data_IF_186745907049
#
_entry.id   IF_186745907049
#
_cell.length_a   1.000
_cell.length_b   1.000
_cell.length_c   1.000
_cell.angle_alpha   90.00
_cell.angle_beta   90.00
_cell.angle_gamma   90.00
#
_symmetry.space_group_name_H-M   'P 1'
#
loop_
_entity.id
_entity.type
_entity.pdbx_description
1 polymer ?
#
# COMPACT_ATOMS: atom_id res chain seq x y z
N UNK A 1 -33.73 46.65 27.35
CA UNK A 1 -34.24 45.47 26.22
C UNK A 1 -33.07 44.57 25.91
N UNK A 2 -33.00 43.39 26.71
CA UNK A 2 -31.67 42.62 26.35
C UNK A 2 -32.05 41.77 25.64
N UNK A 3 -31.81 41.64 24.17
CA UNK A 3 -32.43 40.42 23.34
C UNK A 3 -31.71 40.35 22.38
N UNK A 4 -30.17 41.16 22.13
CA UNK A 4 -29.76 41.06 20.61
C UNK A 4 -28.67 39.90 20.99
N UNK A 5 -27.88 39.49 22.11
CA UNK A 5 -26.63 39.45 21.95
C UNK A 5 -27.06 37.16 22.37
N UNK A 6 -28.39 36.72 22.06
CA UNK A 6 -28.59 35.23 22.08
C UNK A 6 -28.89 34.87 20.92
N UNK A 7 -28.61 35.83 19.81
CA UNK A 7 -28.85 34.97 18.48
C UNK A 7 -27.57 34.64 17.58
N UNK A 8 -26.39 34.98 18.24
CA UNK A 8 -24.74 34.91 17.62
C UNK A 8 -24.67 33.28 18.00
N UNK A 9 -25.40 32.87 19.10
CA UNK A 9 -25.03 31.61 20.02
C UNK A 9 -25.72 29.97 19.63
N UNK A 10 -26.24 30.25 18.82
CA UNK A 10 -27.40 29.56 17.94
C UNK A 10 -27.49 29.19 16.76
N UNK A 11 -26.34 29.33 16.13
CA UNK A 11 -25.47 28.56 14.75
C UNK A 11 -24.61 28.03 14.32
N UNK A 12 -24.15 27.89 16.13
CA UNK A 12 -22.87 27.01 16.58
C UNK A 12 -23.06 25.27 16.35
N UNK A 13 -24.14 24.57 15.35
CA UNK A 13 -24.08 23.12 15.65
C UNK A 13 -24.98 22.82 14.36
N UNK A 14 -24.20 22.98 12.79
CA UNK A 14 -24.16 22.41 12.14
C UNK A 14 -22.87 22.55 11.05
N UNK A 15 -21.89 22.04 11.50
CA UNK A 15 -20.67 21.24 11.02
C UNK A 15 -20.80 19.88 11.43
N UNK A 16 -21.66 19.48 11.48
CA UNK A 16 -21.15 17.93 11.37
C UNK A 16 -22.11 17.45 9.52
N UNK A 17 -21.05 17.22 8.90
CA UNK A 17 -20.77 16.32 7.68
C UNK A 17 -19.59 15.49 7.88
N UNK A 18 -18.98 14.98 8.83
CA UNK A 18 -18.83 13.92 9.04
C UNK A 18 -19.22 12.92 7.73
N UNK A 19 -18.96 13.21 6.43
CA UNK A 19 -19.19 12.19 4.94
C UNK A 19 -18.93 10.74 5.30
N UNK A 20 -19.47 10.31 6.30
CA UNK A 20 -19.55 8.47 6.90
C UNK A 20 -19.27 8.22 5.06
N UNK A 21 -17.71 7.50 5.28
CA UNK A 21 -17.42 6.66 4.14
C UNK A 21 -18.53 5.57 4.40
N UNK A 22 -19.93 4.92 3.67
CA UNK A 22 -20.90 4.01 3.66
C UNK A 22 -20.09 2.97 3.55
N UNK A 23 -19.85 2.16 4.28
CA UNK A 23 -19.04 0.65 4.05
C UNK A 23 -20.90 -0.07 3.01
N UNK A 24 -20.54 -0.28 2.13
CA UNK A 24 -21.57 -0.78 1.08
C UNK A 24 -21.90 -2.37 0.87
N UNK A 25 -20.75 -2.53 0.94
CA UNK A 25 -20.55 -4.26 0.75
C UNK A 25 -19.67 -5.11 1.07
N UNK A 26 -19.33 -6.26 1.48
CA UNK A 26 -17.65 -6.83 1.21
C UNK A 26 -17.86 -7.52 -0.53
N UNK A 27 -16.44 -7.53 -0.34
CA UNK A 27 -15.98 -7.87 -1.87
C UNK A 27 -15.24 -8.95 -1.53
N UNK A 28 -15.35 -10.16 -2.92
CA UNK A 28 -13.98 -11.36 -2.84
C UNK A 28 -13.65 -11.30 -4.62
N UNK A 29 -12.38 -11.30 -4.57
CA UNK A 29 -11.80 -11.30 -5.37
C UNK A 29 -10.49 -12.69 -5.49
N UNK A 30 -11.00 -13.49 -6.51
CA UNK A 30 -9.31 -14.40 -6.79
C UNK A 30 -8.23 -13.78 -7.20
N UNK A 31 -7.47 -14.02 -6.53
CA UNK A 31 -5.45 -13.42 -7.40
C UNK A 31 -4.96 -14.76 -7.31
N UNK A 32 -3.79 -14.59 -7.89
CA UNK A 32 -3.04 -16.05 -8.40
C UNK A 32 -2.58 -16.68 -7.02
N UNK A 33 -2.47 -16.23 -5.94
CA UNK A 33 -2.52 -16.85 -4.48
C UNK A 33 -3.72 -17.53 -4.10
N UNK A 34 -5.02 -16.68 -4.17
CA UNK A 34 -6.20 -17.52 -3.51
C UNK A 34 -7.13 -16.48 -3.49
N UNK A 35 -8.47 -16.79 -2.62
CA UNK A 35 -9.71 -15.68 -2.50
C UNK A 35 -9.25 -14.55 -1.50
N UNK A 36 -9.24 -13.41 -1.83
CA UNK A 36 -9.13 -12.19 -1.11
C UNK A 36 -10.32 -11.50 -0.99
N UNK A 37 -10.45 -10.93 0.52
CA UNK A 37 -12.00 -10.48 0.88
C UNK A 37 -11.31 -8.87 1.49
N UNK A 38 -12.04 -8.09 0.68
CA UNK A 38 -11.87 -6.44 1.03
C UNK A 38 -13.68 -5.50 0.95
N UNK A 39 -13.40 -5.16 1.30
CA UNK A 39 -14.58 -3.82 0.88
C UNK A 39 -14.94 -2.87 0.12
N UNK A 40 -16.03 -2.83 -0.60
CA UNK A 40 -16.59 -1.45 -1.60
C UNK A 40 -16.66 -0.63 -0.49
N UNK A 41 -16.78 0.83 -0.48
CA UNK A 41 -17.26 1.84 0.08
C UNK A 41 -17.77 3.04 -0.91
N UNK A 42 -18.65 3.34 -0.38
CA UNK A 42 -19.44 4.79 -1.19
C UNK A 42 -18.99 6.12 -0.41
N UNK A 43 -18.54 7.04 -0.84
CA UNK A 43 -18.47 8.72 -0.32
C UNK A 43 -18.91 9.39 -1.88
N UNK A 44 -20.03 9.82 -1.69
CA UNK A 44 -20.41 10.86 -2.67
C UNK A 44 -21.20 9.81 -3.29
N UNK A 45 -21.15 10.23 -5.08
CA UNK A 45 -21.29 9.50 -5.71
C UNK A 45 -20.64 8.78 -6.73
N UNK A 46 -19.29 8.62 -5.84
CA UNK A 46 -18.51 7.37 -6.20
C UNK A 46 -17.91 6.20 -5.40
N UNK A 47 -17.58 4.79 -6.17
CA UNK A 47 -17.59 3.90 -5.60
C UNK A 47 -15.97 3.61 -5.28
N UNK A 48 -15.43 3.06 -4.48
CA UNK A 48 -14.06 2.39 -4.26
C UNK A 48 -14.15 1.11 -3.81
N UNK A 49 -13.38 0.04 -3.81
CA UNK A 49 -12.48 -1.12 -3.62
C UNK A 49 -11.68 -1.00 -2.83
N UNK A 50 -11.27 -1.39 -1.46
CA UNK A 50 -10.42 -1.20 -0.39
C UNK A 50 -9.59 -3.21 -0.20
N UNK A 51 -8.26 -3.12 -0.47
CA UNK A 51 -7.99 -4.50 -0.10
C UNK A 51 -6.44 -4.11 0.95
N UNK A 52 -6.25 -4.14 1.94
CA UNK A 52 -5.46 -4.13 2.91
C UNK A 52 -4.66 -5.20 3.30
N UNK A 53 -3.13 -4.93 3.77
CA UNK A 53 -2.92 -6.01 4.44
C UNK A 53 -2.56 -7.49 3.11
N UNK A 54 -1.92 -7.10 2.29
CA UNK A 54 -2.04 -8.70 1.51
C UNK A 54 -0.90 -9.12 1.33
N UNK A 55 -0.16 -9.89 1.52
CA UNK A 55 0.86 -10.64 1.73
C UNK A 55 1.51 -10.94 0.32
N UNK A 56 2.60 -10.32 -0.03
CA UNK A 56 2.88 -10.61 -1.68
C UNK A 56 4.25 -11.79 -1.50
N UNK A 57 4.78 -11.87 -0.46
CA UNK A 57 5.88 -12.84 0.19
C UNK A 57 5.67 -13.47 0.96
N UNK A 58 6.53 -14.59 1.30
CA UNK A 58 6.60 -15.37 2.63
C UNK A 58 7.15 -14.25 3.48
N UNK A 59 6.80 -14.42 4.83
CA UNK A 59 6.89 -14.25 6.09
C UNK A 59 8.67 -13.85 6.19
N UNK A 60 9.46 -13.29 6.13
CA UNK A 60 11.27 -13.31 5.74
C UNK A 60 11.80 -13.45 7.63
N UNK A 61 11.37 -14.12 8.47
CA UNK A 61 11.36 -14.93 9.47
C UNK A 61 12.35 -15.94 9.48
N UNK A 62 13.00 -16.64 10.44
CA UNK A 62 13.31 -17.58 10.82
C UNK A 62 14.78 -17.94 10.06
N UNK A 63 14.38 -18.93 9.09
CA UNK A 63 15.79 -19.20 7.69
C UNK A 63 14.91 -18.57 6.85
N UNK A 64 14.54 -17.69 6.71
CA UNK A 64 14.50 -16.94 5.55
C UNK A 64 14.76 -15.43 5.81
N UNK A 65 15.43 -15.07 7.31
CA UNK A 65 15.58 -14.01 7.52
C UNK A 65 17.60 -13.45 7.06
N UNK A 66 17.58 -12.09 6.32
CA UNK A 66 18.86 -11.86 5.60
C UNK A 66 18.57 -13.07 4.56
N UNK A 67 17.55 -13.46 3.98
CA UNK A 67 17.04 -13.86 2.21
C UNK A 67 16.67 -13.03 1.13
N UNK A 68 16.40 -13.55 0.15
CA UNK A 68 15.45 -12.90 -0.76
C UNK A 68 14.12 -13.04 -0.89
N UNK A 69 13.11 -12.34 -0.86
CA UNK A 69 11.99 -12.45 -0.43
C UNK A 69 11.36 -14.03 -1.31
N UNK A 70 10.55 -15.10 -0.95
CA UNK A 70 9.91 -15.81 -2.00
C UNK A 70 8.72 -15.67 -2.06
N UNK A 71 8.21 -16.05 -3.34
CA UNK A 71 6.58 -15.62 -3.81
C UNK A 71 5.68 -16.36 -2.44
N UNK A 72 4.77 -15.73 -1.98
CA UNK A 72 3.73 -16.56 -0.95
C UNK A 72 3.14 -17.41 -1.68
N UNK A 73 2.99 -18.41 -0.94
CA UNK A 73 1.95 -19.81 -1.09
C UNK A 73 0.90 -19.48 -1.59
N UNK A 74 0.10 -20.78 -2.28
CA UNK A 74 -1.03 -20.21 -2.37
C UNK A 74 -2.25 -20.54 -0.66
N UNK A 75 -3.11 -19.89 -0.37
CA UNK A 75 -4.23 -20.00 0.64
C UNK A 75 -4.99 -20.80 0.38
N UNK A 76 -5.80 -21.56 1.14
CA UNK A 76 -6.86 -22.28 0.52
C UNK A 76 -8.10 -21.77 1.20
N UNK A 77 -8.00 -20.85 2.28
CA UNK A 77 -9.16 -20.12 2.61
C UNK A 77 -9.21 -18.71 2.45
N UNK A 78 -10.66 -18.27 2.32
CA UNK A 78 -10.30 -16.74 1.90
C UNK A 78 -9.60 -16.12 3.03
N UNK A 79 -8.83 -15.58 2.09
CA UNK A 79 -7.84 -14.53 2.88
C UNK A 79 -8.79 -12.51 3.30
N UNK A 80 -8.53 -12.97 5.03
CA UNK A 80 -9.03 -11.24 5.16
C UNK A 80 -8.36 -9.92 4.82
N UNK A 81 -8.46 -9.49 3.95
CA UNK A 81 -7.52 -8.02 3.57
C UNK A 81 -8.57 -6.94 3.87
N UNK A 82 -9.07 -6.76 5.06
CA UNK A 82 -9.49 -5.68 5.53
C UNK A 82 -9.02 -4.56 6.25
N UNK A 83 -7.64 -5.31 6.79
CA UNK A 83 -7.12 -3.75 7.76
C UNK A 83 -5.72 -3.94 7.37
N UNK A 84 -4.82 -3.11 7.70
CA UNK A 84 -3.44 -3.33 7.27
C UNK A 84 -2.58 -4.18 7.82
N UNK A 85 -1.62 -5.38 7.32
CA UNK A 85 -0.66 -5.65 7.64
C UNK A 85 0.28 -4.84 8.50
N UNK A 86 1.15 -5.68 9.39
CA UNK A 86 2.13 -5.23 10.45
C UNK A 86 2.91 -4.66 9.82
N UNK A 87 3.72 -3.39 10.38
CA UNK A 87 4.60 -2.82 9.70
C UNK A 87 6.06 -3.64 9.90
N UNK A 88 7.14 -3.26 8.79
CA UNK A 88 8.17 -3.74 9.29
C UNK A 88 8.79 -3.18 10.36
N UNK A 89 10.04 -4.01 11.28
CA UNK A 89 10.35 -3.23 12.72
C UNK A 89 11.14 -2.04 11.95
N UNK A 90 11.18 -1.14 12.74
CA UNK A 90 11.32 0.43 12.71
C UNK A 90 12.55 0.71 13.21
N UNK A 91 14.30 1.07 12.57
CA UNK A 91 15.19 1.23 13.46
C UNK A 91 15.16 2.87 13.99
N UNK A 92 14.32 3.72 13.33
CA UNK A 92 14.11 5.01 13.79
C UNK A 92 12.87 5.67 14.13
N UNK A 93 12.29 6.16 14.86
CA UNK A 93 11.14 6.98 15.40
C UNK A 93 10.08 8.21 14.62
N UNK A 94 10.51 8.11 13.75
CA UNK A 94 10.35 9.37 11.84
C UNK A 94 8.64 9.24 12.30
N UNK A 95 7.72 7.96 12.30
CA UNK A 95 6.60 8.05 11.95
C UNK A 95 5.94 7.55 13.02
N UNK A 96 6.08 6.94 14.30
CA UNK A 96 5.60 7.13 15.36
C UNK A 96 4.42 7.58 16.24
N UNK A 97 4.68 8.84 15.63
CA UNK A 97 3.68 9.79 16.12
C UNK A 97 2.74 10.28 14.74
N UNK A 98 2.92 9.59 13.56
CA UNK A 98 1.99 9.47 12.38
C UNK A 98 0.22 9.51 12.58
N UNK A 99 0.25 10.96 12.40
CA UNK A 99 -1.35 10.86 12.48
C UNK A 99 -2.18 9.51 11.56
N UNK A 100 -2.12 9.00 10.79
CA UNK A 100 -2.48 7.55 10.24
C UNK A 100 -1.81 6.45 10.53
N UNK A 101 -0.46 6.37 10.02
CA UNK A 101 0.12 5.28 10.90
C UNK A 101 0.33 4.84 12.22
N UNK A 102 0.58 6.06 12.75
CA UNK A 102 1.03 5.82 14.44
C UNK A 102 0.31 4.69 15.15
N UNK A 103 -1.04 4.79 15.17
CA UNK A 103 -1.63 3.43 15.99
C UNK A 103 -1.20 2.51 15.57
N UNK A 104 -1.08 1.92 14.54
CA UNK A 104 -0.43 0.80 13.51
C UNK A 104 1.24 0.30 13.84
N UNK A 105 1.63 1.61 14.16
CA UNK A 105 2.95 1.43 14.09
C UNK A 105 3.35 0.66 15.33
N UNK A 106 2.54 0.52 16.43
CA UNK A 106 2.51 -0.35 17.54
C UNK A 106 2.49 -2.00 17.12
N UNK A 107 2.45 -2.56 16.01
CA UNK A 107 2.32 -3.74 15.50
C UNK A 107 3.28 -4.71 14.87
N UNK A 108 4.98 -3.90 15.22
CA UNK A 108 5.33 -4.18 14.11
C UNK A 108 6.34 -5.36 14.06
N UNK A 109 6.36 -5.82 12.89
CA UNK A 109 7.05 -7.36 12.94
C UNK A 109 8.09 -7.65 11.86
N UNK A 110 8.25 -8.83 11.57
CA UNK A 110 8.91 -9.02 10.73
C UNK A 110 8.25 -9.92 9.83
N UNK A 111 7.27 -10.45 9.86
CA UNK A 111 6.61 -10.85 9.30
C UNK A 111 5.69 -9.50 8.43
N UNK A 112 5.81 -8.60 7.75
CA UNK A 112 5.54 -7.65 7.61
C UNK A 112 5.55 -7.00 5.54
N UNK A 113 5.78 -7.88 4.72
CA UNK A 113 5.98 -8.08 3.30
C UNK A 113 4.33 -7.79 2.99
N UNK A 114 3.56 -6.87 3.44
CA UNK A 114 2.22 -6.74 2.71
C UNK A 114 2.32 -5.56 1.95
N UNK A 115 1.36 -5.52 0.61
CA UNK A 115 0.47 -4.39 -0.02
C UNK A 115 -0.85 -4.16 0.07
N UNK A 116 -1.25 -2.68 0.07
CA UNK A 116 -2.29 -2.50 -0.33
C UNK A 116 -3.12 -1.99 -1.17
N UNK A 117 -4.30 -2.10 -1.99
CA UNK A 117 -5.02 -1.85 -3.02
C UNK A 117 -6.33 -0.80 -3.17
N UNK A 118 -5.90 0.65 -3.05
CA UNK A 118 -7.13 1.18 -3.30
C UNK A 118 -7.38 1.43 -4.81
N UNK A 119 -8.70 1.18 -5.11
CA UNK A 119 -8.87 0.91 -6.66
C UNK A 119 -10.38 1.53 -7.20
N UNK A 120 -10.56 2.41 -7.92
CA UNK A 120 -11.85 2.65 -8.29
C UNK A 120 -12.69 1.46 -8.85
N UNK A 121 -14.20 1.41 -8.36
CA UNK A 121 -14.74 0.61 -9.08
C UNK A 121 -16.12 1.51 -9.34
N UNK A 122 -16.88 0.38 -10.06
CA UNK A 122 -17.64 0.65 -11.27
C UNK A 122 -18.68 -0.35 -10.84
N UNK A 123 -19.79 -0.28 -10.31
CA UNK A 123 -21.28 -0.97 -9.88
C UNK A 123 -21.82 -1.31 -11.74
N UNK A 124 -21.58 -0.48 -12.66
CA UNK A 124 -22.03 -1.12 -13.31
C UNK A 124 -21.05 -1.91 -14.64
N UNK A 125 -19.50 -1.75 -14.23
CA UNK A 125 -18.94 -2.04 -15.35
C UNK A 125 -17.39 -3.04 -14.14
N UNK A 126 -17.67 -3.67 -13.35
CA UNK A 126 -16.42 -4.13 -12.60
C UNK A 126 -15.44 -4.43 -13.76
N UNK A 127 -15.88 -4.95 -14.45
CA UNK A 127 -14.41 -5.23 -15.55
C UNK A 127 -13.01 -4.22 -15.82
N UNK A 128 -13.70 -3.34 -15.45
CA UNK A 128 -12.87 -1.73 -16.11
C UNK A 128 -11.67 -1.52 -15.14
N UNK A 129 -10.97 -1.28 -16.32
CA UNK A 129 -8.99 -1.06 -15.42
C UNK A 129 -8.79 -0.03 -15.72
N UNK A 130 -7.76 0.73 -14.74
CA UNK A 130 -7.38 2.08 -14.54
C UNK A 130 -5.69 1.97 -14.21
N UNK A 131 -5.16 2.73 -14.44
CA UNK A 131 -3.76 3.08 -14.40
C UNK A 131 -3.86 2.70 -13.01
N UNK A 132 -2.30 2.24 -12.77
CA UNK A 132 -1.65 2.20 -11.92
C UNK A 132 -0.61 2.74 -11.09
N UNK A 133 -0.73 3.17 -9.74
CA UNK A 133 0.23 3.96 -8.88
C UNK A 133 0.87 2.87 -7.86
N UNK A 134 2.19 2.95 -8.04
CA UNK A 134 2.93 2.50 -6.92
C UNK A 134 3.70 3.04 -6.09
N UNK A 135 2.90 3.43 -4.52
CA UNK A 135 3.67 4.27 -3.52
C UNK A 135 4.91 3.53 -3.00
N UNK A 136 6.04 3.84 -2.60
CA UNK A 136 6.93 3.58 -1.76
C UNK A 136 7.06 4.69 -1.09
N UNK A 137 7.30 4.15 0.80
CA UNK A 137 7.32 5.07 1.16
C UNK A 137 8.99 5.57 1.57
N UNK A 138 9.02 6.36 1.91
CA UNK A 138 10.27 6.96 2.34
C UNK A 138 11.02 6.81 3.69
N UNK A 139 11.41 7.63 4.64
CA UNK A 139 12.10 6.82 6.09
C UNK A 139 13.20 6.74 6.20
N UNK A 140 14.03 7.18 5.40
CA UNK A 140 15.98 6.62 5.21
C UNK A 140 16.28 5.24 5.24
N UNK A 141 15.62 4.06 4.23
CA UNK A 141 15.29 2.90 4.45
C UNK A 141 15.62 2.44 6.46
N UNK A 142 15.06 2.87 6.80
CA UNK A 142 15.00 3.22 8.35
C UNK A 142 13.78 2.76 9.56
N UNK A 143 12.46 3.17 8.75
CA UNK A 143 11.29 3.71 9.27
C UNK A 143 10.63 3.84 8.23
N UNK A 144 8.91 3.40 8.25
CA UNK A 144 7.63 3.89 7.29
C UNK A 144 7.32 2.42 7.07
N UNK A 145 6.33 2.80 6.36
CA UNK A 145 5.24 1.57 6.26
C UNK A 145 4.71 2.42 5.56
N UNK A 146 3.43 1.01 4.76
CA UNK A 146 2.64 1.64 3.17
C UNK A 146 1.32 2.23 3.64
N UNK A 147 1.24 2.52 5.01
CA UNK A 147 0.40 3.17 5.84
C UNK A 147 0.40 4.49 6.30
N UNK A 148 1.75 4.80 6.49
CA UNK A 148 2.38 5.93 6.52
C UNK A 148 1.75 7.46 5.91
N UNK A 149 1.45 8.18 6.30
CA UNK A 149 0.81 9.28 5.39
C UNK A 149 -0.32 9.20 4.86
N UNK A 150 -1.04 8.00 5.00
CA UNK A 150 -1.85 7.55 4.06
C UNK A 150 -3.33 7.64 4.24
N UNK A 151 -3.45 9.56 4.17
CA UNK A 151 -5.12 9.88 4.31
C UNK A 151 -6.25 9.75 3.33
N UNK A 152 -7.13 8.45 3.62
CA UNK A 152 -8.01 8.22 2.85
C UNK A 152 -8.89 8.72 2.12
N UNK A 153 -9.18 10.21 2.50
CA UNK A 153 -10.24 11.24 1.80
C UNK A 153 -9.44 11.60 0.79
N UNK A 154 -7.80 12.21 0.84
CA UNK A 154 -6.95 12.52 -0.11
C UNK A 154 -6.59 11.21 -1.01
N UNK A 155 -6.67 10.22 -0.86
CA UNK A 155 -6.44 9.46 -1.86
C UNK A 155 -7.83 8.93 -2.63
N UNK A 156 -9.19 9.05 -1.88
CA UNK A 156 -10.11 8.85 -2.82
C UNK A 156 -10.16 9.80 -3.87
N UNK A 157 -9.86 11.11 -2.93
CA UNK A 157 -10.56 12.56 -4.15
C UNK A 157 -9.41 12.73 -5.06
N UNK A 158 -8.20 12.48 -4.98
CA UNK A 158 -7.29 12.80 -5.80
C UNK A 158 -6.95 11.54 -6.87
N UNK A 159 -7.02 10.86 -6.29
CA UNK A 159 -6.45 9.23 -7.01
C UNK A 159 -7.61 8.72 -7.49
N UNK A 160 -8.21 8.24 -6.47
CA UNK A 160 -9.62 7.34 -6.85
C UNK A 160 -10.57 7.50 -7.75
N UNK A 161 -10.91 8.49 -7.47
CA UNK A 161 -12.51 9.23 -8.00
C UNK A 161 -11.94 10.00 -9.07
N UNK A 162 -10.81 9.97 -10.09
CA UNK A 162 -9.81 10.31 -10.93
C UNK A 162 -9.31 9.37 -11.73
N UNK A 163 -10.26 8.11 -11.33
CA UNK A 163 -9.53 6.66 -12.75
C UNK A 163 -7.95 6.12 -11.98
N UNK A 164 -7.59 6.43 -10.68
CA UNK A 164 -6.45 6.00 -10.87
C UNK A 164 -6.08 4.94 -9.70
N UNK A 165 -5.75 3.56 -9.52
CA UNK A 165 -5.47 2.75 -8.77
C UNK A 165 -4.18 2.96 -7.71
N UNK A 166 -4.27 3.65 -6.54
CA UNK A 166 -2.92 3.76 -5.70
C UNK A 166 -3.42 2.11 -5.46
N UNK A 167 -1.48 1.73 -5.16
CA UNK A 167 -0.97 0.79 -4.49
C UNK A 167 0.14 0.95 -3.52
N UNK A 168 -0.15 1.14 -2.11
CA UNK A 168 1.37 1.34 -1.12
C UNK A 168 1.79 -0.36 -0.90
N UNK A 169 2.85 -0.06 -0.31
CA UNK A 169 3.49 -1.34 0.41
C UNK A 169 4.75 -0.94 1.30
N UNK A 170 5.02 -2.46 2.31
CA UNK A 170 6.03 -2.41 2.81
C UNK A 170 7.04 -2.88 2.26
N UNK A 171 8.57 -2.64 2.46
CA UNK A 171 9.48 -3.97 2.50
C UNK A 171 10.30 -3.39 3.84
N UNK A 172 10.91 -4.84 3.74
CA UNK A 172 12.27 -4.83 5.27
C UNK A 172 13.00 -3.74 5.04
N UNK A 173 13.48 -3.12 6.15
CA UNK A 173 13.78 -1.54 6.87
C UNK A 173 15.14 -2.38 7.72
N UNK A 174 16.01 -1.16 7.85
CA UNK A 174 17.47 -1.24 8.22
C UNK A 174 18.46 -2.66 8.42
N UNK A 175 18.78 -3.12 9.13
CA UNK A 175 19.80 -4.21 8.82
C UNK A 175 18.87 -5.28 8.66
N UNK A 176 17.91 -5.74 8.56
CA UNK A 176 16.73 -6.85 7.83
C UNK A 176 16.76 -6.53 6.40
N UNK A 177 16.51 -5.09 5.90
CA UNK A 177 16.66 -4.96 4.49
C UNK A 177 17.94 -5.16 4.00
N UNK A 178 18.69 -4.17 4.33
CA UNK A 178 19.96 -3.56 3.52
C UNK A 178 21.28 -4.44 4.20
N UNK A 179 21.25 -5.93 5.09
CA UNK A 179 22.36 -5.82 5.46
C UNK A 179 23.01 -6.55 4.11
N UNK A 180 24.19 -6.74 3.92
CA UNK A 180 25.24 -7.29 2.77
C UNK A 180 26.05 -8.43 3.12
N UNK A 181 26.78 -9.69 2.59
CA UNK A 181 27.39 -10.61 2.79
C UNK A 181 27.63 -11.34 1.90
N UNK A 182 28.98 -12.22 2.09
CA UNK A 182 29.21 -13.08 0.68
C UNK A 182 28.62 -14.59 1.44
N UNK A 183 28.41 -14.72 0.29
CA UNK A 183 27.89 -16.30 -0.03
C UNK A 183 28.62 -17.13 -1.21
N UNK A 184 29.61 -17.79 -0.97
CA UNK A 184 29.79 -18.42 -2.03
C UNK A 184 30.08 -17.90 -3.39
N UNK A 185 31.03 -16.72 -2.67
CA UNK A 185 31.51 -15.72 -3.95
C UNK A 185 30.59 -14.58 -4.52
N UNK A 186 29.22 -14.75 -3.84
CA UNK A 186 28.23 -14.02 -4.19
C UNK A 186 27.83 -12.83 -3.13
N UNK A 187 27.81 -11.77 -3.62
CA UNK A 187 27.23 -10.77 -2.45
C UNK A 187 25.74 -10.66 -2.80
N UNK A 188 25.38 -11.29 -1.47
CA UNK A 188 23.76 -10.95 -1.17
C UNK A 188 23.56 -10.09 -0.35
N UNK A 189 22.04 -9.35 -0.77
CA UNK A 189 22.12 -8.27 0.12
C UNK A 189 21.00 -7.23 -0.62
N UNK A 190 20.78 -6.07 -0.25
CA UNK A 190 19.59 -5.10 -0.76
C UNK A 190 18.15 -6.03 -0.95
N UNK A 191 18.08 -6.23 0.61
CA UNK A 191 16.59 -7.25 0.56
C UNK A 191 15.19 -6.79 0.43
N UNK A 192 15.80 -5.54 0.72
CA UNK A 192 14.12 -4.49 0.84
C UNK A 192 14.15 -4.13 -0.64
N UNK A 193 15.02 -3.76 -1.48
CA UNK A 193 14.93 -3.73 -2.75
C UNK A 193 14.75 -4.68 -3.72
N UNK A 194 14.83 -6.15 -3.19
CA UNK A 194 14.02 -7.44 -3.73
C UNK A 194 12.72 -7.82 -2.95
N UNK A 195 12.23 -6.79 -2.16
CA UNK A 195 10.81 -7.00 -1.28
C UNK A 195 9.80 -6.32 -2.53
N UNK A 196 10.82 -5.13 -3.20
CA UNK A 196 10.11 -4.48 -3.87
C UNK A 196 9.52 -4.84 -5.36
N UNK A 197 10.94 -5.90 -6.18
CA UNK A 197 10.78 -6.35 -7.27
C UNK A 197 9.66 -7.33 -6.64
N UNK A 198 9.48 -8.46 -5.30
CA UNK A 198 8.63 -9.44 -6.04
C UNK A 198 7.33 -8.44 -5.42
N UNK A 199 6.97 -7.83 -5.30
CA UNK A 199 5.73 -6.80 -4.59
C UNK A 199 5.47 -6.23 -6.19
N UNK A 200 6.37 -6.23 -6.74
CA UNK A 200 6.02 -5.87 -8.25
C UNK A 200 5.58 -6.54 -9.37
N UNK A 201 6.34 -7.52 -9.25
CA UNK A 201 5.80 -9.16 -9.61
C UNK A 201 4.77 -9.44 -9.41
N UNK A 202 3.87 -9.14 -7.89
CA UNK A 202 2.67 -9.99 -7.48
C UNK A 202 1.65 -8.62 -8.35
N UNK A 203 1.71 -7.69 -8.25
CA UNK A 203 1.04 -6.57 -8.74
C UNK A 203 0.89 -6.73 -10.32
N UNK A 204 2.03 -7.08 -11.17
CA UNK A 204 1.84 -7.43 -12.68
C UNK A 204 0.88 -9.03 -12.86
N UNK A 205 0.72 -9.73 -11.84
CA UNK A 205 0.10 -10.93 -12.09
C UNK A 205 -1.33 -10.50 -11.22
N UNK A 206 -1.35 -9.65 -10.48
CA UNK A 206 -2.94 -10.08 -9.99
C UNK A 206 -3.63 -8.22 -9.71
N UNK A 207 -3.14 -7.28 -10.92
CA UNK A 207 -3.82 -6.26 -10.59
C UNK A 207 -5.20 -5.93 -11.61
N UNK A 208 -5.28 -6.98 -12.34
CA UNK A 208 -6.33 -6.98 -13.23
C UNK A 208 -7.69 -7.48 -12.60
N UNK A 209 -7.38 -8.33 -11.50
CA UNK A 209 -8.23 -8.82 -10.85
C UNK A 209 -9.00 -7.68 -9.84
N UNK A 210 -8.24 -6.78 -9.29
CA UNK A 210 -8.54 -5.49 -8.62
C UNK A 210 -8.74 -4.32 -9.00
N UNK A 211 -8.86 -4.36 -10.65
CA UNK A 211 -9.15 -3.22 -11.31
C UNK A 211 -7.83 -2.28 -12.03
N UNK A 212 -6.90 -2.78 -11.83
CA UNK A 212 -5.71 -1.93 -11.86
C UNK A 212 -5.12 -2.49 -13.25
N UNK A 213 -4.59 -1.92 -14.02
CA UNK A 213 -4.11 -2.12 -15.90
C UNK A 213 -2.51 -2.81 -15.27
N UNK A 214 -2.15 -3.87 -15.44
CA UNK A 214 -1.02 -4.16 -15.26
C UNK A 214 0.06 -3.22 -16.70
N UNK A 215 -0.44 -3.48 -17.79
CA UNK A 215 0.21 -2.28 -18.89
C UNK A 215 0.35 -0.59 -18.50
N UNK A 216 -0.17 -0.40 -17.52
CA UNK A 216 -0.40 1.19 -17.05
C UNK A 216 0.29 1.22 -15.80
N UNK A 217 1.67 0.98 -15.40
CA UNK A 217 2.06 0.66 -14.08
C UNK A 217 3.06 2.11 -13.96
N UNK A 218 3.32 2.69 -13.08
CA UNK A 218 3.88 4.08 -12.32
C UNK A 218 4.35 3.79 -11.15
N UNK A 219 6.05 3.65 -10.65
CA UNK A 219 6.23 3.43 -9.43
C UNK A 219 6.75 5.27 -9.33
N UNK A 220 6.26 5.53 -7.94
CA UNK A 220 6.29 6.66 -7.23
C UNK A 220 6.99 6.38 -5.68
N UNK A 221 7.73 7.46 -5.41
CA UNK A 221 7.85 7.09 -3.92
C UNK A 221 9.06 8.90 -3.50
N UNK A 222 8.81 8.96 -1.99
CA UNK A 222 9.50 10.31 -1.38
C UNK A 222 10.55 9.91 -0.99
N UNK A 223 11.65 10.74 -0.66
CA UNK A 223 12.76 10.43 0.18
C UNK A 223 13.68 8.96 -0.22
N UNK A 224 13.61 8.35 0.64
CA UNK A 224 14.43 6.81 0.44
C UNK A 224 13.65 5.88 -0.35
N UNK A 225 12.27 6.04 -0.26
CA UNK A 225 11.34 5.68 -1.52
C UNK A 225 11.72 5.87 -3.15
N UNK A 226 11.52 7.73 -3.06
CA UNK A 226 12.15 8.19 -4.32
C UNK A 226 14.11 7.32 -5.24
N UNK A 227 14.59 7.23 -4.07
CA UNK A 227 15.35 6.33 -4.32
C UNK A 227 15.39 5.26 -4.67
N UNK A 228 14.64 4.46 -4.22
CA UNK A 228 13.83 3.28 -4.01
C UNK A 228 13.88 3.02 -5.73
N UNK A 229 12.25 3.80 -5.91
CA UNK A 229 11.73 4.20 -7.43
C UNK A 229 13.29 4.29 -7.95
N UNK A 230 14.03 4.91 -7.91
CA UNK A 230 15.33 4.97 -9.07
C UNK A 230 16.10 3.83 -9.32
N UNK A 231 16.31 3.18 -8.18
CA UNK A 231 17.31 1.85 -8.68
C UNK A 231 16.35 0.72 -9.04
N UNK A 232 15.10 0.51 -8.87
CA UNK A 232 14.05 0.01 -9.70
C UNK A 232 14.11 0.28 -10.98
N UNK A 233 13.71 1.91 -11.06
CA UNK A 233 14.11 2.32 -12.81
C UNK A 233 15.18 1.63 -13.83
N UNK A 234 16.26 1.92 -13.37
CA UNK A 234 17.72 1.57 -14.01
C UNK A 234 17.96 0.00 -13.88
N UNK A 235 17.22 -0.91 -12.87
CA UNK A 235 18.12 -2.23 -12.53
C UNK A 235 16.88 -3.14 -13.90
N UNK A 236 18.67 -3.88 -14.14
CA UNK A 236 18.16 -4.62 -15.22
C UNK A 236 16.89 -6.18 -15.13
N UNK A 237 16.50 -5.89 -13.72
CA UNK A 237 15.67 -6.81 -13.09
C UNK A 237 13.72 -6.57 -13.40
N UNK A 238 14.09 -5.56 -13.31
CA UNK A 238 13.14 -4.58 -13.59
C UNK A 238 12.32 -4.14 -14.91
N UNK A 239 13.23 -4.06 -15.81
CA UNK A 239 13.34 -3.52 -17.14
C UNK A 239 12.42 -4.02 -18.01
N UNK A 240 11.14 -3.44 -18.85
CA UNK A 240 10.63 -4.12 -19.63
C UNK A 240 9.68 -4.74 -19.64
N UNK A 241 9.73 -5.50 -17.96
CA UNK A 241 8.57 -6.47 -17.48
C UNK A 241 7.46 -5.82 -16.95
N UNK A 242 8.00 -4.77 -15.50
CA UNK A 242 6.78 -3.95 -14.65
C UNK A 242 6.55 -2.91 -14.71
N UNK A 243 7.49 -1.88 -16.14
CA UNK A 243 7.38 -0.20 -15.63
C UNK A 243 7.46 0.02 -16.83
N UNK A 244 5.84 1.28 -17.09
CA UNK A 244 5.80 2.04 -18.33
C UNK A 244 6.65 3.78 -17.79
N UNK A 245 6.58 3.92 -17.01
CA UNK A 245 7.20 4.92 -15.96
C UNK A 245 7.81 5.13 -14.98
N UNK A 246 8.69 5.77 -14.03
CA UNK A 246 9.08 6.06 -12.44
C UNK A 246 9.26 7.52 -12.71
N UNK A 247 8.62 7.82 -11.48
CA UNK A 247 8.52 9.34 -11.58
C UNK A 247 9.20 9.74 -9.75
N UNK A 248 9.98 10.57 -9.70
CA UNK A 248 10.60 10.59 -8.43
C UNK A 248 10.08 11.85 -8.07
N UNK A 249 9.40 12.03 -6.42
CA UNK A 249 9.14 13.31 -5.96
C UNK A 249 10.29 13.50 -4.82
#
# INVERSE_FOLDING_TARGET
>A
MPSLILLFLLLSSLVWRARSQNLEKSRSVWVEQGLLRGKIYKMADNYMQIFRGIPYAEPPVGPLRFKRPVKRARWHQEYSALDYGAPCLQFMEFHKNDRFSGPNMENESEDCLFLNVFSPYDPQDESKLYPVLVWIHGGSFLAGSGDTSIDMEVVARHFIFNGVVLVTLNYRLGPLGFTNYQDGGKTEGNFGIWDLVMALEWIQTNMKQLNGNPSQVTIMGESAGAAAASVLAVSPRTKGSFLQNSCVL
#
